data_IF_840340632329
#
_entry.id   IF_840340632329
#
_cell.length_a   1.000
_cell.length_b   1.000
_cell.length_c   1.000
_cell.angle_alpha   90.00
_cell.angle_beta   90.00
_cell.angle_gamma   90.00
#
_symmetry.space_group_name_H-M   'P 1'
#
loop_
_entity.id
_entity.type
_entity.pdbx_description
1 polymer ?
#
# COMPACT_ATOMS: atom_id res chain seq x y z
N UNK A 1 -22.33 15.92 17.89
CA UNK A 1 -21.91 14.21 18.57
C UNK A 1 -20.17 14.65 18.90
N UNK A 2 -19.80 14.43 20.10
CA UNK A 2 -18.84 13.87 20.36
C UNK A 2 -17.68 13.33 19.52
N UNK A 3 -16.95 13.71 18.84
CA UNK A 3 -15.65 13.61 18.03
C UNK A 3 -14.73 13.07 18.77
N UNK A 4 -13.83 11.84 18.34
CA UNK A 4 -12.65 11.62 20.04
C UNK A 4 -11.07 11.85 18.37
N UNK A 5 -11.32 11.72 17.35
CA UNK A 5 -11.05 11.71 16.59
C UNK A 5 -10.97 12.18 15.38
N UNK A 6 -10.47 12.84 14.31
CA UNK A 6 -10.83 13.42 13.05
C UNK A 6 -9.76 12.79 12.15
N UNK A 7 -9.55 12.02 10.87
CA UNK A 7 -8.84 11.97 10.18
C UNK A 7 -9.44 12.32 8.72
N UNK A 8 -8.32 13.18 8.61
CA UNK A 8 -8.32 13.61 7.26
C UNK A 8 -7.94 13.15 5.75
N UNK A 9 -7.97 13.27 4.92
CA UNK A 9 -7.45 12.70 3.55
C UNK A 9 -7.54 13.77 3.04
N UNK A 10 -6.31 14.85 2.50
CA UNK A 10 -5.92 15.69 1.83
C UNK A 10 -6.06 15.80 0.60
N UNK A 11 -7.13 15.12 -0.08
CA UNK A 11 -7.75 15.10 -1.13
C UNK A 11 -9.34 15.47 -1.87
N UNK A 12 -9.66 16.22 -2.98
CA UNK A 12 -11.31 16.06 -3.40
C UNK A 12 -11.43 14.49 -3.98
N UNK A 13 -12.45 14.67 -4.03
CA UNK A 13 -13.13 13.69 -4.66
C UNK A 13 -12.88 13.72 -6.05
N UNK A 14 -12.47 14.40 -6.98
CA UNK A 14 -12.34 14.61 -8.52
C UNK A 14 -11.11 14.12 -8.71
N UNK A 15 -10.13 14.29 -7.35
CA UNK A 15 -8.81 13.62 -7.82
C UNK A 15 -8.64 12.14 -7.85
N UNK A 16 -9.29 11.77 -7.25
CA UNK A 16 -9.14 10.14 -6.66
C UNK A 16 -7.56 10.02 -5.82
N UNK A 17 -6.82 9.63 -6.95
CA UNK A 17 -5.57 9.14 -6.68
C UNK A 17 -4.49 9.80 -7.50
N UNK A 18 -5.05 10.78 -7.96
CA UNK A 18 -4.35 11.62 -9.09
C UNK A 18 -3.25 12.97 -8.45
N UNK A 19 -2.34 13.09 -8.25
CA UNK A 19 -1.08 14.21 -8.11
C UNK A 19 -1.02 14.20 -6.62
N UNK A 20 -0.43 15.04 -5.72
CA UNK A 20 -0.30 15.08 -4.13
C UNK A 20 -1.10 15.38 -3.50
N UNK A 21 -1.53 14.61 -2.08
CA UNK A 21 -1.92 15.66 -1.13
C UNK A 21 -2.05 16.99 -1.09
N UNK A 22 -3.23 17.70 -0.88
CA UNK A 22 -3.07 18.92 -0.31
C UNK A 22 -2.20 19.13 1.23
N UNK A 23 -1.69 19.28 1.54
CA UNK A 23 -0.70 19.87 2.68
C UNK A 23 -1.38 20.97 3.67
N UNK A 24 -1.49 21.66 2.70
CA UNK A 24 -1.84 23.11 2.85
C UNK A 24 -3.37 22.66 3.85
N UNK A 25 -4.46 22.04 2.94
CA UNK A 25 -5.82 21.73 3.78
C UNK A 25 -5.35 20.71 4.97
N UNK A 26 -4.43 20.01 5.29
CA UNK A 26 -4.21 19.28 6.62
C UNK A 26 -3.51 20.38 7.50
N UNK A 27 -2.92 21.30 6.44
CA UNK A 27 -1.97 22.53 8.09
C UNK A 27 -3.01 23.26 8.35
N UNK A 28 -4.36 23.84 7.67
CA UNK A 28 -5.41 23.97 8.16
C UNK A 28 -6.45 23.85 9.07
N UNK A 29 -5.97 22.51 8.62
CA UNK A 29 -7.37 22.11 10.08
C UNK A 29 -6.52 21.32 10.97
N UNK A 30 -4.99 21.53 11.02
CA UNK A 30 -3.98 21.50 12.17
C UNK A 30 -3.92 22.37 12.85
N UNK A 31 -4.30 23.95 12.25
CA UNK A 31 -3.91 25.05 12.94
C UNK A 31 -5.26 25.36 14.06
N UNK A 32 -6.59 24.75 13.03
CA UNK A 32 -7.67 25.37 14.13
C UNK A 32 -8.35 24.31 14.53
N UNK A 33 -8.09 23.17 14.79
CA UNK A 33 -8.75 22.48 15.32
C UNK A 33 -8.07 21.52 16.68
N UNK A 34 -8.97 22.10 17.61
CA UNK A 34 -8.07 21.57 18.99
C UNK A 34 -8.32 19.96 19.39
N UNK A 35 -8.40 19.12 18.62
CA UNK A 35 -8.95 17.67 19.08
C UNK A 35 -7.86 16.89 18.14
N UNK A 36 -7.88 15.57 18.46
CA UNK A 36 -6.71 14.71 18.04
C UNK A 36 -6.95 14.65 16.36
N UNK A 37 -5.86 14.76 15.51
CA UNK A 37 -6.14 14.30 14.14
C UNK A 37 -4.80 13.43 13.93
N UNK A 38 -5.76 12.61 12.78
CA UNK A 38 -5.14 11.57 11.98
C UNK A 38 -4.52 11.79 10.89
N UNK A 39 -3.65 11.73 9.99
CA UNK A 39 -3.52 11.99 8.52
C UNK A 39 -3.48 10.84 7.80
N UNK A 40 -4.18 10.69 6.54
CA UNK A 40 -3.97 9.75 5.59
C UNK A 40 -4.04 10.70 4.57
N UNK A 41 -2.66 10.02 3.96
CA UNK A 41 -2.08 10.31 2.59
C UNK A 41 -1.16 9.64 1.95
N UNK A 42 -0.64 10.40 1.03
CA UNK A 42 0.37 9.60 0.51
C UNK A 42 1.87 9.11 1.09
N UNK A 43 1.41 8.02 2.14
CA UNK A 43 2.84 7.89 2.81
C UNK A 43 3.29 5.99 2.59
N UNK A 44 4.10 6.24 2.04
CA UNK A 44 4.96 5.33 0.99
C UNK A 44 6.02 4.32 1.69
N UNK A 45 7.10 5.13 2.44
CA UNK A 45 7.64 5.04 3.08
C UNK A 45 8.11 5.65 4.69
N UNK A 46 9.04 4.32 5.15
CA UNK A 46 9.28 5.07 6.57
C UNK A 46 9.57 6.92 6.36
N UNK A 47 10.59 7.28 5.75
CA UNK A 47 10.97 8.40 5.59
C UNK A 47 9.70 10.12 5.52
N UNK A 48 8.89 9.20 4.55
CA UNK A 48 7.76 10.18 4.53
C UNK A 48 6.83 10.40 5.67
N UNK A 49 6.64 9.09 6.45
CA UNK A 49 6.36 9.33 7.51
C UNK A 49 6.62 10.16 8.89
N UNK A 50 8.47 10.34 8.94
CA UNK A 50 8.81 10.89 9.61
C UNK A 50 9.22 12.67 9.27
N UNK A 51 8.84 12.40 8.42
CA UNK A 51 8.78 14.08 7.21
C UNK A 51 7.62 14.83 7.39
N UNK A 52 6.13 13.87 7.34
CA UNK A 52 4.98 14.80 7.51
C UNK A 52 5.31 15.03 9.53
N UNK A 53 5.77 13.98 10.66
CA UNK A 53 6.00 14.33 11.96
C UNK A 53 6.40 15.37 12.46
N UNK A 54 7.16 15.87 11.27
CA UNK A 54 8.25 16.75 11.69
C UNK A 54 7.69 17.91 11.24
N UNK A 55 7.02 18.33 10.29
CA UNK A 55 6.08 19.27 10.17
C UNK A 55 4.90 19.25 10.79
N UNK A 56 4.26 18.47 11.88
CA UNK A 56 2.89 17.85 12.08
C UNK A 56 3.30 17.52 13.49
N UNK A 57 4.16 17.45 14.12
CA UNK A 57 4.62 16.95 15.98
C UNK A 57 3.32 16.52 16.21
N UNK A 58 2.21 17.52 16.23
CA UNK A 58 1.56 16.94 17.27
C UNK A 58 0.48 16.48 16.49
N UNK A 59 0.63 15.73 15.42
CA UNK A 59 -0.58 14.42 14.42
C UNK A 59 -0.53 13.55 15.48
N UNK A 60 -1.89 13.39 15.65
CA UNK A 60 -1.94 12.07 17.27
C UNK A 60 -1.56 10.66 16.65
N UNK A 61 -1.91 10.20 15.19
CA UNK A 61 -1.57 8.88 14.06
C UNK A 61 -1.44 9.39 12.39
N UNK A 62 -0.81 8.25 11.87
CA UNK A 62 -0.83 8.39 10.89
C UNK A 62 -1.75 6.98 10.39
N UNK A 63 -2.45 7.10 9.37
CA UNK A 63 -3.09 6.26 8.47
C UNK A 63 -2.73 5.60 7.51
N UNK A 64 -2.11 4.45 7.19
CA UNK A 64 -1.72 3.58 6.13
C UNK A 64 -2.73 3.13 5.19
N UNK A 65 -2.15 3.25 3.96
CA UNK A 65 -3.38 2.38 2.61
C UNK A 65 -2.38 1.88 1.81
N UNK A 66 -2.59 2.18 1.03
CA UNK A 66 -1.60 1.83 -0.19
C UNK A 66 -0.08 1.58 0.03
N UNK A 67 0.60 2.50 0.85
CA UNK A 67 2.16 2.43 1.44
C UNK A 67 1.86 0.59 2.00
N UNK A 68 1.36 0.29 2.73
CA UNK A 68 1.46 -1.15 3.53
C UNK A 68 0.77 -1.94 2.43
N UNK A 69 -0.12 -2.10 1.21
CA UNK A 69 -0.04 -2.99 0.56
C UNK A 69 1.14 -2.72 -0.64
N UNK A 70 1.82 -1.65 -1.05
CA UNK A 70 3.05 -1.75 -1.66
C UNK A 70 4.04 -2.22 -1.03
N UNK A 71 4.37 -1.57 0.33
CA UNK A 71 5.17 -2.30 1.15
C UNK A 71 4.76 -2.96 2.73
N UNK A 72 4.35 -4.04 2.37
CA UNK A 72 4.16 -4.93 3.78
C UNK A 72 4.76 -4.53 4.37
N UNK A 73 6.33 -4.03 4.41
CA UNK A 73 6.79 -4.23 5.64
C UNK A 73 7.06 -3.08 6.21
N UNK A 74 6.72 -1.96 5.63
CA UNK A 74 6.58 -0.67 6.31
C UNK A 74 6.21 0.12 7.60
N UNK A 75 6.07 -0.95 8.54
CA UNK A 75 6.19 -0.68 10.04
C UNK A 75 6.31 -1.86 10.74
N UNK A 76 7.44 -2.35 10.21
CA UNK A 76 8.22 -3.39 11.13
C UNK A 76 9.25 -3.29 11.42
N UNK A 77 9.81 -2.20 11.10
CA UNK A 77 11.18 -1.65 11.26
C UNK A 77 12.54 -2.07 10.99
N UNK A 78 12.35 -3.10 9.95
CA UNK A 78 13.27 -3.58 8.76
C UNK A 78 12.88 -3.38 7.52
N UNK A 79 14.11 -3.82 6.80
CA UNK A 79 13.66 -3.74 5.35
C UNK A 79 13.32 -4.65 4.67
N UNK A 80 12.26 -4.56 4.27
CA UNK A 80 11.89 -5.04 3.18
C UNK A 80 12.62 -5.93 2.40
N UNK A 81 12.68 -7.69 2.11
CA UNK A 81 12.93 -8.42 1.58
C UNK A 81 12.45 -9.23 0.79
N UNK A 82 13.15 -9.99 -0.40
CA UNK A 82 12.16 -10.94 -0.89
C UNK A 82 11.70 -11.72 -0.17
N UNK A 83 12.46 -12.52 0.38
CA UNK A 83 12.07 -13.43 1.57
C UNK A 83 11.52 -13.20 2.44
N UNK A 84 10.57 -11.96 3.09
CA UNK A 84 9.78 -12.13 3.84
C UNK A 84 8.17 -11.63 2.71
N UNK A 85 8.96 -11.11 1.37
CA UNK A 85 7.32 -10.80 0.40
C UNK A 85 6.95 -12.27 0.24
N UNK A 86 8.03 -13.41 -0.30
CA UNK A 86 7.64 -14.59 -0.17
C UNK A 86 6.22 -15.24 0.58
N UNK A 87 7.12 -15.35 2.02
CA UNK A 87 6.37 -15.43 3.27
C UNK A 87 4.82 -14.92 3.22
N UNK A 88 5.03 -13.69 2.87
CA UNK A 88 3.53 -12.62 3.63
C UNK A 88 2.73 -13.43 2.13
N UNK A 89 3.37 -13.17 0.72
CA UNK A 89 1.77 -13.77 -0.55
C UNK A 89 1.41 -14.96 -0.16
N UNK A 90 3.22 -16.40 0.15
CA UNK A 90 2.08 -17.77 0.89
C UNK A 90 1.09 -17.35 1.69
N UNK A 91 1.11 -17.20 2.88
CA UNK A 91 0.25 -16.71 3.97
C UNK A 91 -0.90 -16.19 3.65
N UNK A 92 -0.75 -15.17 2.70
CA UNK A 92 -1.91 -14.59 2.45
C UNK A 92 -3.02 -15.30 1.42
N UNK A 93 -2.16 -16.27 0.66
CA UNK A 93 -3.01 -17.12 -0.35
C UNK A 93 -3.65 -18.51 0.46
N UNK A 94 -3.05 -18.70 1.27
CA UNK A 94 -3.78 -19.59 2.25
C UNK A 94 -4.49 -19.41 2.95
N UNK A 95 -4.96 -17.93 3.48
CA UNK A 95 -5.49 -17.66 4.31
C UNK A 95 -6.88 -17.32 3.61
N UNK A 96 -6.61 -16.80 2.28
CA UNK A 96 -7.96 -16.37 1.56
C UNK A 96 -8.21 -17.80 0.66
N UNK A 97 -7.39 -19.15 0.30
CA UNK A 97 -7.89 -20.70 0.09
C UNK A 97 -9.30 -21.13 1.34
N UNK A 98 -8.40 -20.90 2.11
CA UNK A 98 -8.94 -21.95 3.30
C UNK A 98 -10.48 -21.10 3.50
N UNK A 99 -10.57 -19.33 3.29
CA UNK A 99 -11.82 -18.57 3.57
C UNK A 99 -12.83 -18.78 2.51
N UNK A 100 -12.31 -18.69 0.98
CA UNK A 100 -13.04 -18.53 -0.20
C UNK A 100 -12.53 -19.25 -0.88
N UNK A 101 -13.80 -19.81 -1.89
CA UNK A 101 -13.93 -20.67 -3.06
C UNK A 101 -12.23 -20.44 -4.12
N UNK A 102 -12.51 -21.00 -4.78
CA UNK A 102 -10.31 -20.80 -5.71
C UNK A 102 -11.03 -19.43 -6.64
N UNK A 103 -11.62 -19.71 -7.19
CA UNK A 103 -11.95 -18.25 -8.08
C UNK A 103 -12.48 -16.79 -7.26
N UNK A 104 -12.52 -16.45 -5.93
CA UNK A 104 -12.45 -15.50 -5.22
C UNK A 104 -11.50 -15.10 -4.36
N UNK A 105 -10.75 -16.37 -4.31
CA UNK A 105 -9.37 -16.33 -3.70
C UNK A 105 -8.44 -15.80 -4.71
N UNK A 106 -8.69 -16.28 -5.73
CA UNK A 106 -7.72 -16.15 -7.18
C UNK A 106 -8.07 -14.02 -7.28
N UNK A 107 -9.24 -14.01 -7.28
CA UNK A 107 -9.61 -12.35 -7.41
C UNK A 107 -8.87 -11.74 -6.58
N UNK A 108 -8.84 -12.00 -5.37
CA UNK A 108 -8.26 -11.02 -4.36
C UNK A 108 -7.05 -11.18 -4.31
N UNK A 109 -6.46 -12.04 -4.37
CA UNK A 109 -4.41 -12.05 -4.43
C UNK A 109 -4.20 -11.06 -5.55
N UNK A 110 -5.07 -11.65 -6.97
CA UNK A 110 -4.72 -10.68 -7.85
C UNK A 110 -4.92 -9.43 -7.66
N UNK A 111 -5.85 -8.92 -6.96
CA UNK A 111 -6.62 -6.96 -6.38
C UNK A 111 -5.20 -6.89 -5.62
N UNK A 112 -4.45 -7.27 -4.71
CA UNK A 112 -3.73 -7.33 -3.98
C UNK A 112 -2.31 -7.45 -4.19
N UNK A 113 -2.10 -8.04 -5.62
CA UNK A 113 -0.22 -8.49 -6.26
C UNK A 113 -0.20 -7.58 -7.09
N UNK A 114 -1.30 -7.06 -7.90
CA UNK A 114 -1.35 -5.86 -8.73
C UNK A 114 -0.69 -4.61 -8.21
N UNK A 115 -0.62 -4.45 -6.86
CA UNK A 115 0.25 -3.21 -6.13
C UNK A 115 1.43 -4.01 -5.76
N UNK A 116 1.38 -5.00 -4.88
CA UNK A 116 2.37 -5.41 -4.32
C UNK A 116 3.61 -5.45 -5.14
N UNK A 117 3.20 -5.88 -6.47
CA UNK A 117 4.56 -5.63 -7.58
C UNK A 117 5.06 -4.30 -7.66
N UNK A 118 4.85 -3.43 -7.32
CA UNK A 118 5.65 -1.95 -7.22
C UNK A 118 6.46 -1.65 -6.29
N UNK A 119 7.09 -2.65 -5.23
CA UNK A 119 8.14 -3.28 -4.49
C UNK A 119 9.22 -3.88 -5.43
N UNK A 120 8.91 -4.41 -6.74
CA UNK A 120 10.06 -4.75 -7.82
C UNK A 120 10.38 -3.83 -8.49
N UNK A 121 11.71 -4.25 -9.51
CA UNK A 121 11.95 -2.66 -10.39
C UNK A 121 11.61 -3.47 -11.99
N UNK A 122 11.54 -2.57 -12.39
CA UNK A 122 10.41 -2.78 -14.10
C UNK A 122 8.67 -3.65 -13.74
N UNK A 123 7.83 -3.55 -13.03
CA UNK A 123 6.94 -4.12 -12.75
C UNK A 123 5.94 -4.37 -13.32
N UNK A 124 6.29 -3.47 -14.58
CA UNK A 124 5.02 -3.51 -15.61
C UNK A 124 4.47 -5.16 -16.19
N UNK A 125 5.38 -5.73 -17.01
CA UNK A 125 5.44 -6.95 -17.45
C UNK A 125 4.46 -7.83 -16.66
N UNK A 126 5.12 -8.11 -15.15
CA UNK A 126 4.76 -8.97 -13.73
C UNK A 126 2.82 -8.79 -13.90
N UNK A 127 2.74 -6.86 -13.76
CA UNK A 127 1.95 -6.61 -13.62
C UNK A 127 0.98 -7.15 -14.36
N UNK A 128 1.05 -6.72 -15.57
CA UNK A 128 0.31 -7.12 -16.72
C UNK A 128 -0.11 -8.47 -16.68
N UNK A 129 0.77 -9.80 -16.53
CA UNK A 129 0.73 -11.06 -16.25
C UNK A 129 -0.23 -11.03 -15.09
N UNK A 130 0.22 -10.95 -13.84
CA UNK A 130 -0.51 -11.52 -13.09
C UNK A 130 -2.28 -10.54 -12.93
N UNK A 131 -2.49 -9.72 -13.63
CA UNK A 131 -3.97 -8.87 -13.68
C UNK A 131 -4.74 -9.96 -14.68
N UNK A 132 -4.48 -10.83 -15.71
CA UNK A 132 -4.49 -11.61 -16.87
C UNK A 132 -4.52 -12.73 -16.29
N UNK A 133 -3.89 -13.28 -15.19
CA UNK A 133 -3.95 -14.59 -14.82
C UNK A 133 -5.43 -14.90 -14.82
N UNK A 134 -5.93 -16.12 -15.37
CA UNK A 134 -7.61 -16.28 -15.42
C UNK A 134 -7.68 -17.47 -14.45
N UNK A 135 -6.53 -17.91 -14.15
CA UNK A 135 -6.49 -19.62 -13.32
C UNK A 135 -5.70 -19.40 -12.17
N UNK A 136 -5.94 -20.67 -11.20
CA UNK A 136 -4.69 -19.86 -10.37
C UNK A 136 -3.44 -19.99 -10.42
N UNK A 137 -3.25 -21.66 -11.54
CA UNK A 137 -1.90 -21.97 -11.77
C UNK A 137 -1.10 -20.59 -12.77
N UNK A 138 -1.84 -20.19 -13.48
CA UNK A 138 -1.43 -18.84 -14.41
C UNK A 138 -0.95 -18.00 -13.34
N UNK A 139 -1.67 -17.55 -12.22
CA UNK A 139 -1.44 -16.61 -11.42
C UNK A 139 0.41 -17.06 -10.69
N UNK A 140 -0.13 -18.24 -10.07
CA UNK A 140 1.43 -18.91 -9.08
C UNK A 140 2.55 -18.57 -10.34
N UNK A 141 2.53 -18.82 -11.78
CA UNK A 141 3.47 -18.50 -12.23
C UNK A 141 3.91 -17.73 -12.32
N UNK A 142 2.97 -16.54 -12.72
CA UNK A 142 3.25 -15.53 -12.87
C UNK A 142 4.27 -14.42 -11.60
N UNK A 143 3.67 -14.89 -10.25
CA UNK A 143 4.71 -14.28 -8.75
C UNK A 143 5.45 -14.87 -9.07
N UNK A 144 6.11 -16.63 -9.64
CA UNK A 144 7.26 -17.12 -9.11
C UNK A 144 8.08 -16.32 -9.70
N UNK A 145 7.73 -16.03 -11.50
CA UNK A 145 8.89 -15.45 -12.20
C UNK A 145 9.07 -13.95 -11.77
N UNK A 146 7.84 -13.43 -11.03
CA UNK A 146 8.08 -12.12 -10.43
C UNK A 146 9.44 -12.40 -9.28
N UNK A 147 8.97 -13.57 -8.91
CA UNK A 147 9.93 -13.19 -7.40
C UNK A 147 11.68 -13.70 -7.77
N UNK A 148 11.79 -14.61 -8.99
CA UNK A 148 13.07 -15.01 -9.46
C UNK A 148 14.11 -14.13 -10.36
N UNK A 149 13.50 -13.16 -10.98
CA UNK A 149 13.23 -12.59 -12.21
C UNK A 149 13.71 -10.93 -11.60
N UNK A 150 13.38 -10.79 -10.83
CA UNK A 150 13.23 -9.36 -10.71
C UNK A 150 13.79 -8.64 -9.12
N UNK A 151 14.46 -7.89 -9.29
CA UNK A 151 14.90 -7.35 -7.89
C UNK A 151 14.06 -6.08 -7.18
N UNK A 152 14.56 -6.15 -6.00
CA UNK A 152 13.19 -5.13 -4.90
C UNK A 152 13.83 -3.70 -5.27
N UNK A 153 13.27 -2.56 -5.47
CA UNK A 153 13.48 -1.46 -5.86
C UNK A 153 13.44 -0.56 -4.02
N UNK A 154 14.41 -0.10 -4.38
CA UNK A 154 14.62 0.89 -3.06
C UNK A 154 13.79 2.17 -2.61
N UNK A 155 12.59 2.16 -4.01
CA UNK A 155 11.80 3.46 -3.56
C UNK A 155 10.17 2.59 -4.17
N UNK A 156 10.05 1.93 -3.47
CA UNK A 156 8.64 1.28 -4.58
C UNK A 156 7.31 2.86 -4.03
N UNK A 157 7.08 2.77 -5.21
CA UNK A 157 6.08 3.95 -5.95
C UNK A 157 4.61 3.20 -6.05
N UNK A 158 3.41 3.47 -5.80
CA UNK A 158 2.40 2.68 -6.21
C UNK A 158 1.97 3.53 -7.31
N UNK A 159 1.74 2.31 -8.47
CA UNK A 159 0.96 2.84 -9.72
C UNK A 159 -0.18 2.94 -9.88
N UNK A 160 -0.42 4.22 -9.96
CA UNK A 160 -2.19 4.16 -10.69
C UNK A 160 -2.68 3.76 -11.73
N UNK A 161 -3.64 3.46 -11.57
CA UNK A 161 -4.24 2.76 -12.64
C UNK A 161 -4.65 3.41 -14.09
#
# INVERSE_FOLDING_TARGET
>A
YPIHELIIHPRTRAEFYRGTPHADAFAKAYGTLGMPLCYNGDLFSEADCLELTRHFPNTHALMLGRGLITNPALCCGEPLTKAALIRFHARLLSAYQEKYPPHVALGRMREIAKHFVCCFEAPEKPRKAIRKAGRMDAYLDAMRRLFDEHELTENPKFMAE
#
